data_IF_437686145492
#
_entry.id   IF_437686145492
#
_cell.length_a   1.000
_cell.length_b   1.000
_cell.length_c   1.000
_cell.angle_alpha   90.00
_cell.angle_beta   90.00
_cell.angle_gamma   90.00
#
_symmetry.space_group_name_H-M   'P 1'
#
loop_
_entity.id
_entity.type
_entity.pdbx_description
1 polymer ?
#
# COMPACT_ATOMS: atom_id res chain seq x y z
N UNK A 1 31.40 -23.77 39.14
CA UNK A 1 31.06 -25.11 38.48
C UNK A 1 29.64 -25.04 38.10
N UNK A 2 29.23 -25.40 36.50
CA UNK A 2 29.57 -26.11 35.53
C UNK A 2 29.80 -25.51 33.58
N UNK A 3 31.00 -25.00 33.41
CA UNK A 3 31.87 -24.64 32.42
C UNK A 3 31.61 -26.30 31.68
N UNK A 4 31.67 -26.31 30.12
CA UNK A 4 31.76 -27.84 29.27
C UNK A 4 30.58 -28.59 29.48
N UNK A 5 30.05 -28.29 27.89
CA UNK A 5 29.81 -29.58 27.31
C UNK A 5 29.15 -28.83 25.81
N UNK A 6 30.27 -28.42 25.18
CA UNK A 6 29.87 -28.07 23.49
C UNK A 6 30.84 -27.98 22.48
N UNK A 7 31.67 -29.19 22.55
CA UNK A 7 32.70 -29.58 21.61
C UNK A 7 32.61 -31.26 21.01
N UNK A 8 31.68 -30.84 20.17
CA UNK A 8 32.31 -32.86 19.37
C UNK A 8 30.89 -33.01 18.49
N UNK A 9 31.08 -32.05 17.17
CA UNK A 9 30.38 -32.72 15.79
C UNK A 9 30.74 -32.04 14.68
N UNK A 10 32.08 -32.19 14.37
CA UNK A 10 32.43 -31.93 13.07
C UNK A 10 33.68 -32.95 12.58
N UNK A 11 33.59 -33.78 11.91
CA UNK A 11 33.86 -34.23 11.44
C UNK A 11 33.73 -35.88 10.32
N UNK A 12 33.07 -35.17 9.66
CA UNK A 12 32.94 -36.80 8.77
C UNK A 12 32.91 -36.50 7.70
N UNK A 13 33.01 -36.49 6.30
CA UNK A 13 32.89 -36.94 4.96
C UNK A 13 33.37 -36.13 3.98
N UNK A 14 34.80 -36.84 3.56
CA UNK A 14 35.58 -36.17 2.58
C UNK A 14 36.00 -37.86 1.85
N UNK A 15 35.58 -37.48 0.59
CA UNK A 15 36.12 -38.89 -0.26
C UNK A 15 34.96 -39.43 -0.82
N UNK A 16 35.14 -39.47 -2.26
CA UNK A 16 35.37 -40.42 -3.06
C UNK A 16 35.58 -39.72 -4.27
N UNK A 17 36.79 -40.10 -5.41
CA UNK A 17 37.21 -39.42 -6.73
C UNK A 17 37.81 -40.63 -7.44
N UNK A 18 37.52 -40.23 -8.56
CA UNK A 18 38.02 -40.94 -9.26
C UNK A 18 37.19 -42.32 -10.45
N UNK A 19 37.50 -42.50 -11.24
CA UNK A 19 38.43 -42.06 -12.59
C UNK A 19 37.62 -42.24 -13.97
N UNK A 20 38.35 -41.85 -15.10
CA UNK A 20 38.82 -42.13 -16.61
C UNK A 20 37.52 -42.21 -17.32
N UNK A 21 37.79 -41.36 -18.86
CA UNK A 21 39.16 -41.27 -19.41
C UNK A 21 38.89 -40.20 -20.86
N UNK A 22 40.27 -39.86 -21.11
CA UNK A 22 40.75 -39.71 -22.31
C UNK A 22 40.01 -39.77 -23.40
N UNK A 23 39.49 -38.76 -25.17
CA UNK A 23 39.95 -39.45 -26.23
C UNK A 23 40.13 -37.80 -26.70
N UNK A 24 40.79 -37.05 -26.93
CA UNK A 24 41.47 -35.87 -27.92
C UNK A 24 41.40 -36.39 -29.57
N UNK A 25 40.29 -35.30 -30.14
CA UNK A 25 40.67 -35.52 -31.69
C UNK A 25 40.14 -33.75 -32.01
N UNK A 26 41.24 -33.17 -32.70
CA UNK A 26 40.80 -31.58 -33.07
C UNK A 26 41.78 -32.04 -34.66
N UNK A 27 41.39 -31.15 -35.65
CA UNK A 27 40.38 -30.01 -36.30
C UNK A 27 40.00 -30.08 -37.69
N UNK A 28 38.86 -29.55 -38.34
CA UNK A 28 38.69 -29.04 -39.44
C UNK A 28 37.95 -28.12 -39.88
N UNK A 29 38.52 -26.76 -40.24
CA UNK A 29 37.56 -25.98 -41.24
C UNK A 29 36.36 -25.08 -41.39
N UNK A 30 36.70 -23.79 -41.37
CA UNK A 30 35.75 -22.57 -41.82
C UNK A 30 34.34 -23.07 -43.33
N UNK A 31 33.24 -22.63 -42.83
CA UNK A 31 32.81 -22.67 -43.59
C UNK A 31 31.72 -21.34 -43.59
N UNK A 32 31.93 -20.42 -44.47
CA UNK A 32 31.42 -18.97 -44.56
C UNK A 32 29.43 -19.05 -45.04
N UNK A 33 28.87 -19.19 -43.86
CA UNK A 33 27.46 -18.91 -44.87
C UNK A 33 26.85 -17.34 -44.81
N UNK A 34 25.72 -17.26 -45.31
CA UNK A 34 25.70 -16.07 -45.94
C UNK A 34 24.35 -15.41 -44.71
N UNK A 35 23.79 -14.56 -44.64
CA UNK A 35 22.95 -13.91 -43.74
C UNK A 35 21.49 -14.59 -44.77
N UNK A 36 21.04 -15.54 -43.27
CA UNK A 36 19.68 -15.54 -43.47
C UNK A 36 18.57 -14.54 -43.25
N UNK A 37 17.53 -14.66 -44.24
CA UNK A 37 16.68 -13.23 -44.42
C UNK A 37 15.49 -13.95 -42.65
N UNK A 38 15.45 -12.60 -42.51
CA UNK A 38 14.56 -12.41 -41.22
C UNK A 38 12.86 -12.70 -41.51
N UNK A 39 12.61 -13.98 -41.21
CA UNK A 39 11.14 -14.14 -41.01
C UNK A 39 10.48 -13.31 -40.19
N UNK A 40 9.13 -12.87 -40.95
CA UNK A 40 8.40 -12.43 -39.69
C UNK A 40 7.50 -12.40 -39.21
N UNK A 41 7.85 -12.01 -37.94
CA UNK A 41 7.12 -12.33 -36.42
C UNK A 41 5.30 -13.15 -36.94
N UNK A 42 5.83 -13.79 -36.32
CA UNK A 42 3.88 -14.23 -36.40
C UNK A 42 3.21 -13.98 -34.74
N UNK A 43 2.19 -13.50 -35.34
CA UNK A 43 1.20 -12.23 -34.79
C UNK A 43 1.01 -13.68 -33.93
N UNK A 44 0.89 -13.62 -32.92
CA UNK A 44 0.55 -14.86 -31.64
C UNK A 44 -1.14 -15.24 -31.90
N UNK A 45 -1.80 -15.76 -32.00
CA UNK A 45 -3.04 -16.64 -31.86
C UNK A 45 -3.63 -16.25 -30.52
N UNK A 46 -5.00 -15.64 -30.93
CA UNK A 46 -5.50 -15.15 -29.75
C UNK A 46 -6.56 -16.74 -29.29
N UNK A 47 -6.00 -16.95 -27.56
CA UNK A 47 -7.00 -17.86 -27.26
C UNK A 47 -8.19 -17.26 -27.50
N UNK A 48 -9.32 -18.63 -26.90
CA UNK A 48 -10.55 -19.03 -27.12
C UNK A 48 -11.14 -17.94 -25.90
N UNK A 49 -10.51 -17.41 -24.74
CA UNK A 49 -10.92 -16.80 -24.01
C UNK A 49 -10.96 -14.64 -23.96
N UNK A 50 -10.20 -14.87 -25.60
CA UNK A 50 -9.81 -13.21 -25.76
C UNK A 50 -8.16 -12.85 -25.62
N UNK A 51 -7.44 -14.00 -24.41
CA UNK A 51 -6.19 -13.74 -24.01
C UNK A 51 -5.34 -13.60 -25.16
N UNK A 52 -4.13 -12.86 -25.30
CA UNK A 52 -3.10 -12.63 -26.37
C UNK A 52 -1.95 -13.99 -25.86
N UNK A 53 -1.67 -14.61 -26.17
CA UNK A 53 -0.71 -15.86 -25.65
C UNK A 53 0.60 -15.04 -25.27
N UNK A 54 1.37 -15.52 -24.78
CA UNK A 54 2.51 -14.58 -24.28
C UNK A 54 3.38 -15.74 -23.03
N UNK A 55 4.28 -14.68 -22.75
CA UNK A 55 5.32 -15.81 -21.82
C UNK A 55 4.29 -15.38 -20.75
N UNK A 56 4.87 -16.43 -19.68
CA UNK A 56 4.10 -16.14 -18.24
C UNK A 56 5.10 -15.50 -17.29
N UNK A 57 4.72 -14.46 -17.08
CA UNK A 57 5.09 -13.12 -15.93
C UNK A 57 5.17 -13.50 -14.28
N UNK A 58 5.85 -13.76 -13.26
CA UNK A 58 5.83 -13.80 -11.75
C UNK A 58 6.31 -12.47 -11.45
N UNK A 59 5.32 -11.75 -10.36
CA UNK A 59 6.08 -10.05 -10.15
C UNK A 59 5.15 -10.64 -8.57
N UNK A 60 6.39 -10.38 -7.35
CA UNK A 60 6.00 -9.58 -6.09
C UNK A 60 5.70 -8.60 -6.11
N UNK A 61 4.34 -8.72 -5.08
CA UNK A 61 3.44 -6.97 -4.91
C UNK A 61 3.57 -7.37 -2.92
N UNK A 62 4.55 -6.27 -2.93
CA UNK A 62 4.37 -5.85 -1.22
C UNK A 62 3.29 -4.70 -0.59
N UNK A 63 2.61 -5.43 -0.10
CA UNK A 63 1.62 -5.49 0.76
C UNK A 63 1.34 -4.26 1.57
N UNK A 64 0.70 -4.88 2.85
CA UNK A 64 0.87 -4.47 4.21
C UNK A 64 1.00 -5.37 5.26
N UNK A 65 1.04 -5.32 6.36
CA UNK A 65 0.97 -6.44 7.66
C UNK A 65 -0.29 -6.72 7.70
N UNK A 66 -0.63 -8.30 7.72
CA UNK A 66 -1.23 -9.36 7.90
C UNK A 66 -2.69 -8.70 8.94
N UNK A 67 -3.73 -8.48 7.75
CA UNK A 67 -5.53 -9.12 8.45
C UNK A 67 -5.38 -7.22 7.92
N UNK A 68 -4.12 -6.34 8.05
CA UNK A 68 -4.79 -4.67 7.63
C UNK A 68 -5.54 -4.37 6.01
N UNK A 69 -6.22 -3.18 5.98
CA UNK A 69 -7.08 -3.53 4.70
C UNK A 69 -6.27 -3.39 3.50
N UNK A 70 -4.83 -2.98 3.49
CA UNK A 70 -4.49 -2.51 2.22
C UNK A 70 -3.79 -4.18 1.96
N UNK A 71 -3.49 -5.29 2.85
CA UNK A 71 -2.91 -6.63 2.56
C UNK A 71 -4.29 -7.17 2.01
N UNK A 72 -5.22 -6.96 2.83
CA UNK A 72 -6.78 -7.77 2.02
C UNK A 72 -7.27 -6.95 0.69
N UNK A 73 -7.06 -5.91 0.17
CA UNK A 73 -7.51 -5.44 -1.17
C UNK A 73 -6.85 -6.06 -2.04
N UNK A 74 -5.29 -5.48 -1.87
CA UNK A 74 -4.26 -6.27 -2.71
C UNK A 74 -4.19 -7.73 -2.63
N UNK A 75 -4.76 -8.55 -2.00
CA UNK A 75 -4.62 -10.10 -2.11
C UNK A 75 -5.93 -10.38 -3.08
N UNK A 76 -6.73 -9.75 -2.59
CA UNK A 76 -8.52 -9.93 -3.61
C UNK A 76 -8.33 -9.60 -4.71
N UNK A 77 -7.10 -8.27 -4.97
CA UNK A 77 -6.96 -8.09 -6.96
C UNK A 77 -5.59 -9.28 -7.23
N UNK A 78 -4.72 -9.06 -6.38
CA UNK A 78 -4.11 -10.76 -6.47
C UNK A 78 -4.55 -11.79 -6.63
N UNK A 79 -5.60 -12.62 -6.05
CA UNK A 79 -6.16 -13.25 -6.47
C UNK A 79 -6.76 -13.47 -7.68
N UNK A 80 -7.46 -12.66 -7.79
CA UNK A 80 -8.66 -12.16 -9.21
C UNK A 80 -7.85 -12.24 -10.18
N UNK A 81 -6.71 -11.76 -10.47
CA UNK A 81 -5.73 -11.44 -11.79
C UNK A 81 -4.90 -12.55 -11.81
N UNK A 82 -4.64 -13.92 -10.62
CA UNK A 82 -4.26 -15.11 -10.78
C UNK A 82 -5.19 -16.35 -11.37
N UNK A 83 -6.54 -15.76 -11.17
CA UNK A 83 -7.69 -17.11 -11.30
C UNK A 83 -8.38 -16.48 -13.25
N UNK A 84 -7.71 -15.25 -13.57
CA UNK A 84 -8.31 -14.97 -14.53
C UNK A 84 -7.70 -14.86 -16.02
N UNK A 85 -6.22 -14.64 -15.50
CA UNK A 85 -4.87 -14.39 -16.62
C UNK A 85 -4.18 -15.54 -16.34
N UNK A 86 -3.85 -16.58 -16.96
CA UNK A 86 -2.88 -17.46 -16.93
C UNK A 86 -1.12 -17.27 -17.10
N UNK A 87 -0.81 -16.38 -18.06
CA UNK A 87 -0.07 -15.85 -18.01
C UNK A 87 0.55 -15.04 -16.62
N UNK A 88 0.07 -14.38 -16.07
CA UNK A 88 0.06 -13.64 -14.42
C UNK A 88 0.38 -14.55 -13.33
N UNK A 89 1.41 -14.29 -12.53
CA UNK A 89 1.35 -15.19 -11.59
C UNK A 89 1.84 -13.82 -10.03
N UNK A 90 0.99 -13.44 -9.49
CA UNK A 90 1.10 -12.09 -8.65
C UNK A 90 0.91 -13.29 -7.05
N UNK A 91 2.74 -12.68 -6.62
CA UNK A 91 2.53 -12.86 -5.37
C UNK A 91 2.32 -12.16 -4.61
N UNK A 92 1.69 -11.80 -3.54
CA UNK A 92 1.49 -11.21 -2.38
C UNK A 92 1.90 -10.86 -1.60
N UNK A 93 3.02 -10.70 -0.74
CA UNK A 93 3.84 -10.55 0.00
C UNK A 93 3.38 -9.47 0.96
N UNK A 94 2.92 -10.42 2.54
CA UNK A 94 2.79 -8.97 3.73
C UNK A 94 4.73 -8.28 4.13
N UNK A 95 4.37 -7.38 3.94
CA UNK A 95 5.62 -6.27 4.43
C UNK A 95 5.03 -5.09 5.74
N UNK A 96 5.99 -4.45 6.01
CA UNK A 96 5.98 -3.32 6.91
C UNK A 96 4.86 -2.31 6.26
N UNK A 97 4.51 -2.26 4.89
CA UNK A 97 3.68 -1.20 4.17
C UNK A 97 4.53 -0.55 3.47
N UNK A 98 3.49 1.24 3.83
CA UNK A 98 3.94 2.14 3.39
C UNK A 98 5.85 2.88 3.27
N UNK A 99 6.23 2.13 4.35
CA UNK A 99 7.02 2.83 4.84
C UNK A 99 8.54 1.60 4.30
N UNK A 100 8.20 0.38 4.27
CA UNK A 100 9.15 -0.93 3.71
C UNK A 100 9.59 -0.85 2.37
N UNK A 101 7.95 -0.93 1.77
CA UNK A 101 7.26 -1.09 0.30
C UNK A 101 8.51 -0.34 -0.82
N UNK A 102 8.77 1.03 -0.33
CA UNK A 102 9.30 1.75 -1.46
C UNK A 102 10.93 1.52 -1.30
N UNK A 103 11.27 1.27 -0.24
CA UNK A 103 12.76 0.36 -0.01
C UNK A 103 13.03 -1.01 -0.51
N UNK A 104 12.36 -2.10 -0.43
CA UNK A 104 12.08 -3.06 -1.33
C UNK A 104 11.77 -3.15 -2.64
N UNK A 105 11.14 -1.94 -2.71
CA UNK A 105 11.01 -1.99 -4.52
C UNK A 105 12.53 -1.38 -4.94
N UNK A 106 12.89 -0.34 -4.25
CA UNK A 106 14.15 0.04 -4.33
C UNK A 106 15.69 -1.17 -4.78
N UNK A 107 15.41 -1.95 -3.87
CA UNK A 107 16.44 -3.05 -3.78
C UNK A 107 15.80 -4.31 -4.82
N UNK A 108 15.22 -4.12 -5.39
CA UNK A 108 14.24 -4.83 -6.51
C UNK A 108 14.13 -6.18 -5.91
N UNK A 109 13.52 -6.38 -4.22
CA UNK A 109 12.84 -7.49 -3.71
C UNK A 109 11.41 -8.02 -3.86
N UNK A 110 10.93 -6.59 -4.35
CA UNK A 110 9.28 -6.53 -4.77
C UNK A 110 9.42 -5.86 -5.93
N UNK A 111 8.47 -6.10 -7.25
CA UNK A 111 7.97 -5.39 -8.50
C UNK A 111 7.16 -4.28 -8.35
N UNK A 112 6.20 -4.35 -7.23
CA UNK A 112 4.97 -3.71 -7.10
C UNK A 112 4.86 -3.76 -5.29
N UNK A 113 4.57 -1.86 -5.15
CA UNK A 113 4.89 -1.42 -3.94
C UNK A 113 4.05 -0.66 -3.47
N UNK A 114 3.27 -1.12 -2.51
CA UNK A 114 1.99 -0.02 -1.82
C UNK A 114 2.72 0.84 -0.63
N UNK A 115 1.60 2.18 -1.49
CA UNK A 115 2.15 3.09 -0.38
C UNK A 115 1.31 3.89 -0.14
N UNK A 116 1.38 4.75 0.94
CA UNK A 116 0.53 5.76 1.59
C UNK A 116 1.33 7.25 0.80
N UNK A 117 2.27 7.10 1.11
CA UNK A 117 3.91 8.39 0.98
C UNK A 117 3.90 8.53 -0.54
N UNK A 118 3.41 8.60 -1.64
CA UNK A 118 4.36 7.90 -2.90
C UNK A 118 4.97 9.35 -3.24
N UNK A 119 4.77 10.56 -2.71
CA UNK A 119 5.33 11.64 -3.18
C UNK A 119 6.40 11.57 -2.38
N UNK A 120 6.79 11.61 -1.08
CA UNK A 120 7.80 11.45 0.09
C UNK A 120 8.41 10.43 -0.47
N UNK A 121 8.23 9.02 -0.66
CA UNK A 121 8.94 7.96 -1.09
C UNK A 121 9.89 8.36 -1.99
N UNK A 122 8.77 8.95 -3.55
CA UNK A 122 9.65 9.32 -4.90
C UNK A 122 10.78 10.65 -4.63
N UNK A 123 10.43 11.39 -4.08
CA UNK A 123 11.67 12.57 -3.85
C UNK A 123 12.47 12.49 -2.69
N UNK A 124 12.49 11.41 -1.82
CA UNK A 124 13.15 11.38 -0.79
C UNK A 124 12.91 12.08 0.54
N UNK A 125 11.92 12.40 0.03
CA UNK A 125 11.64 13.54 1.37
C UNK A 125 11.03 12.89 2.88
N UNK A 126 11.15 13.62 4.10
CA UNK A 126 10.11 13.16 5.18
C UNK A 126 10.95 12.08 5.71
N UNK A 127 10.07 10.87 5.67
CA UNK A 127 10.94 9.80 6.46
C UNK A 127 11.49 9.01 5.71
N UNK A 128 11.83 9.29 4.22
CA UNK A 128 12.62 8.58 3.37
C UNK A 128 13.55 9.83 2.96
N UNK A 129 14.30 10.46 3.68
CA UNK A 129 15.25 11.93 3.30
C UNK A 129 16.71 10.76 3.24
N UNK A 130 16.25 10.24 4.13
CA UNK A 130 18.03 9.48 4.91
C UNK A 130 17.78 8.29 3.08
N UNK A 131 16.76 7.98 2.98
CA UNK A 131 16.57 6.75 1.48
C UNK A 131 16.94 8.08 0.24
N UNK A 132 16.68 9.24 0.03
CA UNK A 132 16.89 9.51 -1.17
C UNK A 132 15.88 9.35 -2.55
N UNK A 133 16.08 10.14 -3.37
CA UNK A 133 15.30 9.90 -4.49
C UNK A 133 14.80 8.64 -5.02
N UNK A 134 13.71 7.78 -5.50
CA UNK A 134 13.41 6.72 -6.26
C UNK A 134 14.45 6.49 -7.49
N UNK A 135 14.65 5.32 -8.32
CA UNK A 135 15.10 5.34 -9.02
C UNK A 135 14.31 6.41 -10.10
N UNK A 136 15.02 6.60 -11.38
CA UNK A 136 14.30 7.52 -12.43
C UNK A 136 13.53 6.52 -13.07
N UNK A 137 13.37 5.06 -12.98
CA UNK A 137 12.09 4.30 -13.64
C UNK A 137 11.00 4.22 -12.75
N UNK A 138 10.95 4.57 -11.61
CA UNK A 138 9.85 4.45 -10.83
C UNK A 138 8.85 5.03 -11.40
N UNK A 139 7.76 4.44 -11.37
CA UNK A 139 6.58 4.76 -11.77
C UNK A 139 5.15 4.05 -11.04
N UNK A 140 3.97 5.07 -11.15
CA UNK A 140 2.83 4.86 -10.58
C UNK A 140 2.14 3.72 -11.36
N UNK A 141 1.56 3.11 -10.79
CA UNK A 141 0.45 1.49 -11.35
C UNK A 141 -0.56 2.08 -11.28
N UNK A 142 -1.39 2.30 -10.12
CA UNK A 142 -2.78 2.58 -9.52
C UNK A 142 -2.92 3.27 -8.74
N UNK A 143 -4.04 3.96 -8.03
CA UNK A 143 -4.83 3.90 -6.39
C UNK A 143 -5.59 3.18 -6.58
N UNK A 144 -5.52 2.48 -5.10
CA UNK A 144 -6.69 1.76 -4.31
C UNK A 144 -7.75 2.47 -3.65
N UNK A 145 -7.61 2.33 -2.75
CA UNK A 145 -8.69 3.33 -1.86
C UNK A 145 -8.23 4.85 -0.87
N UNK A 146 -9.25 5.38 -0.48
CA UNK A 146 -8.86 6.25 0.97
C UNK A 146 -8.35 5.73 2.05
N UNK A 147 -7.08 5.84 2.62
CA UNK A 147 -7.22 5.83 4.04
C UNK A 147 -7.21 6.96 4.95
N UNK A 148 -8.63 7.04 5.58
CA UNK A 148 -9.16 8.13 5.73
C UNK A 148 -8.83 8.05 7.27
N UNK A 149 -8.30 9.22 8.41
CA UNK A 149 -8.14 9.35 9.75
C UNK A 149 -9.13 10.23 10.20
N UNK A 150 -9.65 9.90 11.38
CA UNK A 150 -10.51 11.61 12.13
C UNK A 150 -10.40 10.64 13.82
N UNK A 151 -10.93 11.81 14.53
CA UNK A 151 -11.05 11.49 15.91
C UNK A 151 -12.49 11.31 16.37
N UNK A 152 -12.75 10.50 16.81
CA UNK A 152 -13.46 10.45 17.99
C UNK A 152 -13.49 10.03 19.68
N UNK A 153 -14.57 10.55 19.99
CA UNK A 153 -14.80 10.68 21.87
C UNK A 153 -15.89 10.23 22.16
N UNK A 154 -16.26 10.10 23.39
CA UNK A 154 -17.04 9.79 24.04
C UNK A 154 -18.38 10.36 23.94
N UNK A 155 -19.67 10.14 23.67
CA UNK A 155 -20.87 10.78 22.68
C UNK A 155 -21.01 12.04 24.09
N UNK A 156 -20.90 11.58 25.28
CA UNK A 156 -21.09 12.46 26.62
C UNK A 156 -19.63 13.38 26.84
N UNK A 157 -18.88 13.29 25.98
CA UNK A 157 -17.62 14.04 26.32
C UNK A 157 -18.01 15.47 26.41
N UNK A 158 -17.30 16.82 26.65
CA UNK A 158 -17.64 18.04 26.31
C UNK A 158 -16.79 18.77 25.56
N UNK A 159 -15.98 17.78 24.46
CA UNK A 159 -15.06 18.55 23.32
C UNK A 159 -16.28 18.72 22.19
N UNK A 160 -16.36 19.14 21.84
CA UNK A 160 -17.16 19.61 20.42
C UNK A 160 -16.18 19.95 19.21
N UNK A 161 -15.14 20.20 19.46
CA UNK A 161 -14.32 20.85 18.18
C UNK A 161 -12.69 20.35 18.16
N UNK A 162 -12.12 20.24 17.16
CA UNK A 162 -10.31 20.07 17.39
C UNK A 162 -9.86 20.99 18.23
N UNK A 163 -9.79 22.31 18.34
CA UNK A 163 -9.70 23.09 19.65
C UNK A 163 -9.62 23.02 20.57
N UNK A 164 -10.94 22.08 21.37
CA UNK A 164 -11.05 21.74 22.47
C UNK A 164 -10.40 20.28 23.14
N UNK A 165 -9.77 19.87 22.35
CA UNK A 165 -8.92 18.90 22.48
C UNK A 165 -7.05 19.37 23.10
N UNK A 166 -7.18 20.49 23.26
CA UNK A 166 -6.27 21.13 23.24
C UNK A 166 -5.94 20.77 25.01
N UNK A 167 -4.90 20.48 25.69
CA UNK A 167 -4.70 20.07 26.82
C UNK A 167 -5.08 18.84 27.51
N UNK A 168 -5.83 17.80 26.48
CA UNK A 168 -6.64 16.76 26.55
C UNK A 168 -5.51 15.52 26.30
N UNK A 169 -5.76 14.15 26.56
CA UNK A 169 -4.91 12.86 25.96
C UNK A 169 -5.46 12.52 24.88
N UNK A 170 -4.81 12.12 24.07
CA UNK A 170 -5.03 11.60 22.57
C UNK A 170 -4.30 10.44 21.72
N UNK A 171 -5.21 9.98 22.04
CA UNK A 171 -4.55 8.72 21.21
C UNK A 171 -4.45 9.02 19.80
N UNK A 172 -3.29 8.85 18.82
CA UNK A 172 -2.99 9.43 17.71
C UNK A 172 -2.53 8.21 16.85
N UNK A 173 -2.76 6.37 17.02
CA UNK A 173 -2.37 5.53 16.09
C UNK A 173 -1.10 4.90 16.88
N UNK A 174 -0.80 3.79 16.45
CA UNK A 174 0.40 3.46 16.43
C UNK A 174 2.12 3.48 15.81
N UNK A 175 2.42 3.58 16.50
CA UNK A 175 3.95 4.29 16.33
C UNK A 175 4.64 3.88 14.76
N UNK A 176 4.86 4.93 13.79
CA UNK A 176 5.29 4.94 12.32
C UNK A 176 4.09 4.23 11.77
N UNK A 177 2.68 4.50 12.20
CA UNK A 177 1.61 4.54 10.55
C UNK A 177 1.62 6.03 10.16
N UNK A 178 0.16 6.29 10.35
CA UNK A 178 -0.22 7.40 9.64
C UNK A 178 0.43 8.87 10.90
N UNK A 179 0.65 8.20 12.18
CA UNK A 179 0.57 9.00 13.17
C UNK A 179 1.25 10.87 12.37
N UNK A 180 2.47 10.83 11.52
CA UNK A 180 3.17 12.12 11.78
C UNK A 180 2.19 13.13 10.86
N UNK A 181 1.51 12.85 10.24
CA UNK A 181 0.15 13.27 9.46
C UNK A 181 -0.85 13.58 10.45
N UNK A 182 -0.89 13.11 11.57
CA UNK A 182 -2.30 13.63 12.41
C UNK A 182 -1.36 14.82 13.43
N UNK A 183 -0.15 14.41 13.69
CA UNK A 183 0.64 15.34 14.51
C UNK A 183 1.05 16.64 13.84
N UNK A 184 1.14 16.37 12.60
CA UNK A 184 1.03 17.87 11.22
C UNK A 184 0.12 18.59 11.60
N UNK A 185 -1.31 17.86 11.51
CA UNK A 185 -2.62 18.35 11.04
C UNK A 185 -2.80 19.12 12.38
N UNK A 186 -2.63 18.49 13.91
CA UNK A 186 -2.86 19.00 14.88
C UNK A 186 -1.99 20.52 14.53
N UNK A 187 -0.59 20.04 15.14
CA UNK A 187 0.26 21.67 15.52
C UNK A 187 0.09 22.21 13.82
N UNK A 188 0.11 22.17 12.92
CA UNK A 188 -0.09 23.35 11.84
C UNK A 188 -1.59 24.00 11.55
N UNK A 189 -2.42 23.40 12.27
CA UNK A 189 -4.00 23.70 11.29
C UNK A 189 -4.56 24.01 12.61
N UNK A 190 -3.87 23.61 14.31
CA UNK A 190 -4.62 23.49 15.25
C UNK A 190 -4.09 24.80 16.67
N UNK A 191 -2.39 24.68 16.34
CA UNK A 191 -1.65 24.62 17.54
C UNK A 191 -1.64 23.92 18.82
N UNK A 192 -1.66 22.36 18.29
CA UNK A 192 -2.04 21.55 19.66
C UNK A 192 -0.92 20.51 19.29
N UNK A 193 0.01 20.65 20.11
CA UNK A 193 1.49 20.26 20.38
C UNK A 193 1.96 19.11 21.45
N UNK A 194 2.98 18.45 21.90
CA UNK A 194 3.44 17.78 22.83
C UNK A 194 3.71 18.76 23.71
N UNK A 195 3.76 20.02 23.78
CA UNK A 195 3.92 21.10 24.68
C UNK A 195 3.18 20.95 25.57
N UNK A 196 1.62 20.94 24.58
CA UNK A 196 0.21 21.48 25.18
C UNK A 196 -0.55 20.32 25.70
N UNK A 197 -0.54 19.73 24.81
CA UNK A 197 -1.13 18.26 25.06
C UNK A 197 -0.49 16.93 24.48
N UNK A 198 -1.56 15.93 25.61
CA UNK A 198 -0.83 14.20 25.45
C UNK A 198 -0.97 13.87 24.41
N UNK A 199 0.24 13.41 23.94
CA UNK A 199 -0.24 12.66 22.38
C UNK A 199 0.24 10.36 23.40
N UNK A 200 -0.92 10.13 22.91
CA UNK A 200 -0.21 8.63 23.20
C UNK A 200 -0.33 7.90 21.93
N UNK A 201 0.67 6.76 21.96
CA UNK A 201 0.79 5.77 20.52
C UNK A 201 0.45 4.35 21.50
N UNK A 202 0.14 3.56 21.05
CA UNK A 202 -0.29 2.59 20.99
C UNK A 202 -0.95 1.16 19.74
N UNK A 203 -1.01 0.20 20.15
CA UNK A 203 -2.24 -0.46 19.33
C UNK A 203 -3.44 -0.29 18.76
N UNK A 204 -4.23 -0.51 17.58
CA UNK A 204 -5.56 -0.39 17.36
C UNK A 204 -6.46 -0.80 18.38
N UNK A 205 -6.05 -1.87 18.90
CA UNK A 205 -7.14 -2.88 19.87
C UNK A 205 -6.94 -2.39 21.07
N UNK A 206 -5.85 -1.52 21.43
CA UNK A 206 -5.35 -1.28 23.06
C UNK A 206 -6.27 0.12 22.93
N UNK A 207 -6.44 1.17 22.23
CA UNK A 207 -7.31 2.46 22.08
C UNK A 207 -8.64 2.24 22.39
N UNK A 208 -9.36 1.06 21.84
CA UNK A 208 -10.63 0.68 22.25
C UNK A 208 -10.99 0.63 23.91
N UNK A 209 -10.15 0.59 24.42
CA UNK A 209 -9.99 -0.01 25.75
C UNK A 209 -9.69 1.52 26.70
N UNK A 210 -8.64 1.89 26.06
CA UNK A 210 -8.32 3.41 26.58
C UNK A 210 -8.99 4.70 26.46
N UNK A 211 -9.93 4.31 25.82
CA UNK A 211 -11.21 5.26 24.85
C UNK A 211 -12.55 4.93 26.23
N UNK A 212 -12.53 3.99 26.37
CA UNK A 212 -13.79 3.47 27.21
C UNK A 212 -13.39 3.60 28.96
N UNK A 213 -12.29 3.52 29.09
CA UNK A 213 -11.81 3.67 30.34
C UNK A 213 -11.13 4.52 30.46
N UNK A 214 -11.39 6.06 29.76
CA UNK A 214 -11.29 7.18 29.64
C UNK A 214 -9.99 7.85 30.35
N UNK A 215 -9.01 6.81 29.98
CA UNK A 215 -6.74 6.80 29.65
C UNK A 215 -7.02 7.66 28.26
N UNK A 216 -7.70 7.97 27.47
CA UNK A 216 -7.51 8.96 26.38
C UNK A 216 -9.27 9.61 26.40
N UNK A 217 -9.20 11.06 25.69
CA UNK A 217 -10.38 11.55 25.96
C UNK A 217 -11.21 11.99 24.63
N UNK A 218 -10.09 11.46 23.46
CA UNK A 218 -9.94 11.37 22.15
C UNK A 218 -9.19 9.82 21.33
N UNK A 219 -9.51 9.69 20.57
CA UNK A 219 -9.04 8.59 20.15
C UNK A 219 -8.72 8.62 18.00
N UNK A 220 -7.92 8.90 17.64
CA UNK A 220 -7.81 8.91 16.01
C UNK A 220 -8.56 6.94 15.46
N UNK A 221 -8.94 7.07 14.75
CA UNK A 221 -9.75 6.21 14.49
C UNK A 221 -9.81 6.09 12.30
N UNK A 222 -10.01 5.18 11.91
CA UNK A 222 -9.83 4.66 10.22
C UNK A 222 -10.75 4.79 10.09
N UNK A 223 -11.00 5.21 8.94
CA UNK A 223 -12.02 4.42 7.62
C UNK A 223 -11.61 4.58 6.15
N UNK A 224 -11.63 3.34 5.60
CA UNK A 224 -11.30 2.82 4.17
C UNK A 224 -12.34 3.35 3.21
N UNK A 225 -12.35 4.79 2.59
CA UNK A 225 -13.23 5.46 1.42
C UNK A 225 -14.67 5.57 2.77
N UNK A 226 -15.57 5.24 1.87
CA UNK A 226 -16.91 5.51 2.62
C UNK A 226 -16.95 4.40 3.98
N UNK A 227 -16.27 3.32 4.16
CA UNK A 227 -16.59 2.34 5.41
C UNK A 227 -15.55 2.74 6.18
N UNK A 228 -15.81 2.28 7.90
CA UNK A 228 -15.32 2.61 8.94
C UNK A 228 -14.08 1.39 8.62
N UNK A 229 -12.73 1.54 9.25
CA UNK A 229 -12.15 0.18 9.76
C UNK A 229 -12.36 -0.77 10.28
N UNK A 230 -12.02 -1.74 10.33
CA UNK A 230 -12.61 -3.61 11.79
C UNK A 230 -12.70 -2.27 12.83
N UNK A 231 -11.38 -2.03 13.38
CA UNK A 231 -11.63 -1.59 14.69
C UNK A 231 -11.86 -0.22 14.84
N UNK A 232 -12.51 0.04 13.97
CA UNK A 232 -13.31 1.32 13.97
C UNK A 232 -14.70 1.02 14.18
N UNK A 233 -15.10 0.50 13.68
CA UNK A 233 -16.15 -0.58 13.82
C UNK A 233 -16.67 -1.42 14.90
N UNK A 234 -15.57 -1.87 15.45
CA UNK A 234 -15.62 -2.32 16.47
C UNK A 234 -15.75 -1.65 18.13
N UNK A 235 -15.05 -0.12 17.52
CA UNK A 235 -15.38 0.64 19.06
C UNK A 235 -16.78 1.54 19.04
N UNK A 236 -16.86 1.65 17.29
CA UNK A 236 -18.40 2.18 17.31
C UNK A 236 -19.85 1.14 17.62
N UNK A 237 -19.33 -0.01 17.80
CA UNK A 237 -20.61 -0.88 18.49
C UNK A 237 -20.12 -1.30 20.01
N UNK A 238 -19.26 -1.20 20.12
CA UNK A 238 -18.96 -1.52 21.77
C UNK A 238 -18.91 -0.17 22.91
N UNK A 239 -18.75 0.85 22.16
CA UNK A 239 -18.72 2.24 23.11
C UNK A 239 -19.27 3.33 21.88
N UNK A 240 -19.95 4.11 23.15
CA UNK A 240 -21.19 5.35 22.69
C UNK A 240 -19.95 6.40 22.28
N UNK A 241 -20.17 6.38 21.03
CA UNK A 241 -18.97 7.52 20.66
C UNK A 241 -19.43 8.39 19.21
N UNK A 242 -19.21 9.43 19.13
CA UNK A 242 -19.40 10.42 17.73
C UNK A 242 -17.75 10.98 17.32
N UNK A 243 -17.91 11.35 16.40
CA UNK A 243 -16.83 11.70 15.64
C UNK A 243 -16.25 13.41 15.63
N UNK A 244 -15.37 14.32 15.71
CA UNK A 244 -15.09 15.44 15.72
C UNK A 244 -14.43 15.87 14.46
N UNK A 245 -15.15 16.25 13.54
CA UNK A 245 -14.43 17.18 12.41
C UNK A 245 -13.67 17.75 12.59
N UNK A 246 -13.00 17.56 11.20
CA UNK A 246 -11.66 18.61 11.08
C UNK A 246 -12.29 19.95 9.96
N UNK A 247 -11.60 21.20 10.30
CA UNK A 247 -12.06 22.42 9.44
C UNK A 247 -11.47 21.79 7.77
N UNK A 248 -12.37 21.72 7.48
CA UNK A 248 -12.18 21.62 5.62
C UNK A 248 -11.28 22.31 5.05
N UNK A 249 -10.84 23.67 5.85
CA UNK A 249 -10.15 24.63 5.56
C UNK A 249 -8.86 24.37 5.73
N UNK A 250 -8.95 24.18 7.03
CA UNK A 250 -7.09 23.16 7.84
C UNK A 250 -6.98 22.45 6.12
N UNK A 251 -7.94 21.50 6.33
CA UNK A 251 -7.55 20.11 5.94
C UNK A 251 -6.90 20.62 3.69
N UNK A 252 -7.29 21.89 3.13
CA UNK A 252 -7.26 21.91 2.18
C UNK A 252 -5.88 22.87 2.41
N UNK A 253 -5.57 23.25 3.24
CA UNK A 253 -4.51 23.92 3.73
C UNK A 253 -3.11 23.11 3.53
N UNK A 254 -3.00 22.15 4.42
CA UNK A 254 -2.57 21.09 4.45
C UNK A 254 -1.82 20.32 3.25
N UNK A 255 -3.31 19.73 2.37
CA UNK A 255 -2.77 19.46 1.46
C UNK A 255 -2.13 20.11 0.58
N UNK A 256 -2.26 21.64 0.39
CA UNK A 256 -1.75 22.04 -0.45
C UNK A 256 0.06 21.76 -0.17
N UNK A 257 0.32 22.11 0.44
CA UNK A 257 2.26 22.26 1.44
C UNK A 257 2.04 20.68 1.54
N UNK A 258 1.51 19.05 1.57
CA UNK A 258 1.73 18.34 1.82
C UNK A 258 1.36 17.53 0.46
N UNK A 259 1.86 17.21 -0.55
CA UNK A 259 1.05 16.36 -1.90
C UNK A 259 0.08 14.83 -1.47
N UNK A 260 0.93 13.98 -0.52
CA UNK A 260 0.67 12.82 -0.08
C UNK A 260 -0.26 13.10 0.93
N UNK A 261 -1.22 13.56 1.20
CA UNK A 261 -2.24 14.46 2.39
C UNK A 261 -3.28 15.00 0.97
N UNK A 262 -4.36 14.20 2.03
CA UNK A 262 -5.41 13.92 1.05
C UNK A 262 -6.59 14.51 2.31
N UNK A 263 -8.14 14.48 1.49
CA UNK A 263 -8.95 14.86 2.75
C UNK A 263 -10.37 14.30 1.68
N UNK A 264 -11.49 13.95 2.08
CA UNK A 264 -12.49 13.53 1.50
C UNK A 264 -13.82 13.23 2.74
N UNK A 265 -15.04 13.90 2.25
CA UNK A 265 -16.12 13.92 3.16
C UNK A 265 -16.61 12.43 3.29
N UNK A 266 -16.43 12.09 4.45
CA UNK A 266 -16.92 10.75 5.21
C UNK A 266 -18.83 11.37 5.43
N UNK A 267 -19.40 10.54 4.70
CA UNK A 267 -21.00 10.78 4.96
C UNK A 267 -21.29 10.33 5.84
N UNK A 268 -22.78 11.05 6.29
CA UNK A 268 -23.39 10.78 7.72
C UNK A 268 -23.90 9.53 7.74
N UNK A 269 -24.21 8.77 8.90
CA UNK A 269 -24.62 7.44 9.47
C UNK A 269 -23.53 6.50 9.12
N UNK A 270 -22.25 6.83 8.43
CA UNK A 270 -21.32 6.20 8.76
C UNK A 270 -20.57 5.58 10.27
N UNK A 271 -20.40 6.24 11.17
CA UNK A 271 -20.71 5.55 12.42
C UNK A 271 -22.11 6.27 13.15
N UNK A 272 -22.77 5.15 14.54
CA UNK A 272 -24.06 5.68 14.95
C UNK A 272 -24.47 6.96 15.22
N UNK A 273 -24.04 7.55 15.78
CA UNK A 273 -24.11 8.83 16.29
C UNK A 273 -23.19 9.99 15.16
N UNK A 274 -23.13 9.48 14.27
CA UNK A 274 -22.59 10.59 13.20
C UNK A 274 -23.68 11.07 12.00
N UNK A 275 -24.15 12.42 12.17
CA UNK A 275 -25.46 12.53 11.66
C UNK A 275 -25.07 13.74 10.79
N UNK A 276 -24.12 14.19 10.88
CA UNK A 276 -23.79 14.95 9.52
C UNK A 276 -22.71 14.67 8.82
N UNK A 277 -22.54 14.91 7.55
CA UNK A 277 -21.38 14.42 6.67
C UNK A 277 -20.34 15.27 7.40
N UNK A 278 -18.94 14.91 6.98
CA UNK A 278 -17.71 15.12 8.13
C UNK A 278 -16.00 15.08 7.09
N UNK A 279 -15.63 16.20 7.16
CA UNK A 279 -14.19 16.35 6.30
C UNK A 279 -13.18 15.35 7.51
N UNK A 280 -12.55 14.53 6.91
CA UNK A 280 -11.64 13.38 7.00
C UNK A 280 -10.48 13.53 6.40
N UNK A 281 -9.10 13.61 6.97
CA UNK A 281 -8.02 13.47 6.27
C UNK A 281 -7.47 12.38 6.19
N UNK A 282 -6.77 12.14 4.94
CA UNK A 282 -6.81 10.52 4.26
C UNK A 282 -5.40 10.85 3.35
N UNK A 283 -4.53 9.38 3.01
CA UNK A 283 -3.73 9.31 2.24
C UNK A 283 -4.11 8.39 1.48
N UNK A 284 -3.79 8.62 0.20
CA UNK A 284 -4.16 7.55 -1.28
C UNK A 284 -3.52 6.70 -1.57
N UNK A 285 -3.59 5.24 -0.99
CA UNK A 285 -2.86 4.40 -1.34
C UNK A 285 -2.48 3.92 -2.06
N UNK A 286 -1.53 3.95 -3.27
CA UNK A 286 -1.19 4.21 -4.55
C UNK A 286 -0.15 2.82 -4.48
N UNK A 287 0.08 2.43 -5.89
CA UNK A 287 0.86 1.47 -6.31
C UNK A 287 1.72 1.57 -6.78
N UNK A 288 2.95 1.66 -6.34
CA UNK A 288 4.69 2.22 -7.35
C UNK A 288 4.51 0.37 -7.93
N UNK A 289 5.54 0.55 -9.12
CA UNK A 289 5.91 -0.21 -9.76
C UNK A 289 7.42 0.75 -10.50
N UNK A 290 8.05 -0.37 -11.11
CA UNK A 290 9.31 0.66 -12.04
C UNK A 290 9.32 -0.81 -13.28
N UNK A 291 10.21 -0.76 -14.45
CA UNK A 291 10.57 -1.08 -15.11
C UNK A 291 10.86 -2.13 -15.55
N UNK A 292 11.01 -3.16 -14.51
CA UNK A 292 11.17 -4.60 -14.60
C UNK A 292 9.21 -4.85 -14.96
N UNK A 293 8.20 -4.27 -14.22
CA UNK A 293 6.87 -5.02 -14.57
C UNK A 293 6.59 -4.57 -16.31
N UNK A 294 6.78 -5.60 -16.60
CA UNK A 294 6.20 -5.75 -18.34
C UNK A 294 5.24 -4.61 -18.76
N UNK A 295 5.07 -3.91 -19.68
CA UNK A 295 4.25 -2.86 -20.40
C UNK A 295 2.54 -3.79 -20.20
N UNK A 296 2.75 -4.72 -20.86
CA UNK A 296 1.79 -5.73 -21.27
C UNK A 296 0.96 -6.34 -19.43
N UNK A 297 2.00 -6.80 -18.41
CA UNK A 297 1.37 -6.89 -17.46
C UNK A 297 0.84 -5.79 -16.80
N UNK A 298 1.62 -4.86 -16.63
CA UNK A 298 1.04 -3.58 -15.97
C UNK A 298 -0.83 -3.15 -16.61
N UNK A 299 -0.88 -3.78 -18.10
CA UNK A 299 -1.88 -2.62 -18.92
C UNK A 299 -2.94 -3.91 -18.21
N UNK A 300 -2.31 -5.28 -17.99
CA UNK A 300 -3.36 -6.38 -17.84
C UNK A 300 -3.93 -6.25 -16.06
N UNK A 301 -3.35 -5.89 -15.22
CA UNK A 301 -3.40 -6.08 -14.00
C UNK A 301 -4.07 -4.92 -13.98
N UNK A 302 -4.26 -3.62 -14.18
CA UNK A 302 -5.03 -2.19 -14.61
C UNK A 302 -6.26 -2.54 -15.09
N UNK A 303 -6.25 -3.70 -16.23
CA UNK A 303 -7.57 -3.80 -16.72
C UNK A 303 -8.99 -4.78 -16.30
N UNK A 304 -7.73 -5.83 -15.63
CA UNK A 304 -8.59 -7.44 -14.73
C UNK A 304 -9.10 -6.02 -13.32
N UNK A 305 -8.40 -5.59 -12.92
CA UNK A 305 -8.75 -5.05 -11.65
C UNK A 305 -9.89 -3.88 -11.49
N UNK A 306 -9.75 -2.71 -12.84
CA UNK A 306 -10.87 -1.74 -12.72
C UNK A 306 -12.21 -2.63 -13.72
N UNK A 307 -11.72 -3.73 -14.68
CA UNK A 307 -13.07 -4.01 -15.31
C UNK A 307 -14.03 -5.63 -14.45
N UNK A 308 -13.50 -5.84 -13.39
CA UNK A 308 -14.07 -6.36 -12.21
C UNK A 308 -14.22 -6.19 -10.72
N UNK A 309 -14.40 -4.68 -10.83
CA UNK A 309 -14.63 -3.92 -9.41
C UNK A 309 -15.87 -4.90 -8.52
N UNK A 310 -17.12 -4.84 -9.23
CA UNK A 310 -18.32 -5.88 -8.43
C UNK A 310 -17.76 -6.68 -7.92
N UNK A 311 -16.96 -8.34 -8.61
CA UNK A 311 -16.38 -9.41 -8.20
C UNK A 311 -15.60 -8.98 -7.01
N UNK A 312 -14.28 -8.02 -7.10
CA UNK A 312 -13.69 -7.23 -6.04
C UNK A 312 -13.85 -7.15 -4.48
N UNK A 313 -15.38 -6.29 -5.04
CA UNK A 313 -16.22 -5.57 -3.56
C UNK A 313 -16.59 -7.04 -3.14
N UNK A 314 -17.47 -7.95 -3.56
CA UNK A 314 -17.50 -8.84 -2.70
C UNK A 314 -16.67 -9.92 -2.25
N UNK A 315 -15.33 -10.06 -2.82
CA UNK A 315 -14.28 -10.36 -2.13
C UNK A 315 -13.65 -9.89 -0.50
N UNK A 316 -14.24 -8.27 -1.20
CA UNK A 316 -13.03 -7.24 0.41
C UNK A 316 -14.19 -5.94 -0.15
N UNK A 317 -14.69 -5.59 0.64
CA UNK A 317 -15.70 -4.37 0.47
C UNK A 317 -15.23 -3.37 0.34
N UNK A 318 -13.84 -2.75 0.43
CA UNK A 318 -13.07 -1.82 -0.53
C UNK A 318 -12.56 -2.11 -1.43
N UNK A 319 -12.35 -2.80 -1.88
CA UNK A 319 -12.25 -3.25 -3.44
C UNK A 319 -13.16 -1.86 -4.34
N UNK A 320 -14.58 -1.96 -3.53
CA UNK A 320 -15.59 -0.89 -4.20
C UNK A 320 -15.20 0.45 -4.17
N UNK A 321 -14.73 0.62 -3.26
CA UNK A 321 -13.78 2.46 -4.04
C UNK A 321 -12.96 3.00 -4.87
N UNK A 322 -12.39 1.72 -5.79
CA UNK A 322 -11.68 1.18 -6.85
C UNK A 322 -12.36 2.21 -7.88
N UNK A 323 -11.87 3.30 -8.62
CA UNK A 323 -12.84 4.40 -9.35
C UNK A 323 -12.38 4.16 -10.85
N UNK A 324 -12.93 2.80 -12.05
CA UNK A 324 -12.41 3.47 -13.22
C UNK A 324 -12.69 4.60 -13.95
N UNK A 325 -13.28 5.41 -13.76
CA UNK A 325 -13.38 6.81 -14.38
C UNK A 325 -12.10 8.02 -13.49
N UNK A 326 -11.46 7.65 -12.49
CA UNK A 326 -10.80 8.31 -11.94
C UNK A 326 -9.58 7.38 -11.23
N UNK A 327 -8.62 6.73 -12.04
CA UNK A 327 -7.78 5.62 -11.38
C UNK A 327 -7.06 6.29 -10.49
N UNK A 328 -6.77 7.66 -10.83
CA UNK A 328 -5.60 8.26 -9.93
C UNK A 328 -5.81 9.31 -9.33
N UNK A 329 -7.14 9.52 -9.07
CA UNK A 329 -6.98 10.74 -8.15
C UNK A 329 -6.67 11.01 -7.04
N UNK A 330 -5.93 11.96 -6.64
CA UNK A 330 -5.13 12.54 -5.68
C UNK A 330 -3.51 11.65 -5.61
N UNK A 331 -3.21 10.98 -6.67
CA UNK A 331 -1.84 10.45 -7.01
C UNK A 331 -1.44 11.98 -7.05
N UNK A 332 0.32 12.04 -6.58
CA UNK A 332 1.27 13.42 -7.13
C UNK A 332 1.32 13.18 -8.54
N UNK A 333 1.43 13.80 -9.53
CA UNK A 333 1.30 14.04 -10.78
C UNK A 333 3.00 14.02 -11.75
N UNK A 334 3.08 14.51 -10.44
CA UNK A 334 4.75 14.44 -10.94
C UNK A 334 6.10 13.41 -11.07
N UNK A 335 4.78 12.04 -10.44
CA UNK A 335 5.54 10.53 -10.59
C UNK A 335 4.80 10.45 -11.78
N UNK A 336 5.92 9.58 -12.79
CA UNK A 336 5.25 9.16 -13.97
C UNK A 336 4.31 7.82 -13.83
N UNK A 337 3.32 7.98 -15.00
CA UNK A 337 2.94 6.93 -14.68
C UNK A 337 3.05 5.98 -15.56
N UNK A 338 3.22 4.31 -14.79
CA UNK A 338 3.40 2.86 -16.06
C UNK A 338 3.16 2.97 -17.51
N UNK A 339 3.58 2.53 -18.48
CA UNK A 339 2.90 2.98 -19.97
C UNK A 339 2.00 1.90 -20.24
N UNK A 340 1.72 1.17 -19.35
CA UNK A 340 1.27 0.07 -19.85
C UNK A 340 -0.77 0.03 -18.80
N UNK A 341 -0.04 1.48 -18.20
CA UNK A 341 -1.02 1.89 -17.12
C UNK A 341 -1.67 2.71 -17.78
N UNK A 342 -1.14 3.55 -18.06
CA UNK A 342 -1.25 4.84 -19.34
C UNK A 342 -2.19 3.93 -20.29
N UNK A 343 -1.77 3.30 -20.93
CA UNK A 343 -2.60 2.95 -21.96
C UNK A 343 -3.95 2.36 -21.66
N UNK A 344 -3.40 1.37 -20.26
CA UNK A 344 -5.19 1.23 -20.57
C UNK A 344 -6.55 2.04 -19.98
N UNK A 345 -5.97 3.51 -19.21
CA UNK A 345 -6.62 4.61 -18.61
C UNK A 345 -6.83 5.67 -19.88
N UNK A 346 -6.51 5.40 -21.42
CA UNK A 346 -6.50 6.22 -22.57
C UNK A 346 -7.86 5.31 -23.24
N UNK A 347 -8.16 4.18 -22.96
CA UNK A 347 -9.43 3.68 -23.27
C UNK A 347 -10.58 3.46 -22.52
#
# INVERSE_FOLDING_TARGET
MKKTLALLLALTMVLALAACGSTQTTPAAEATEAPAAETPAEVPAASDDGLVERPQESYIWGSASMGGSAQMVITAIGTLINDKDPYLNINVQSTGGSMENPRLLRAGEIDIAHTGEPYNAYNGLGRFAEDGKMPEDTMVLMKTYAAGMFFVIKSDSPIKTIDDMKGKSLYLGPPGGAVDQIMRLLEEGYGITEENTKFVMMGYSESIDALKDGTVDAAVVQSAGSQPASVTSQLDETCDVRPVAFSEEVLKELNSNYPDYGYYILQAGTLKNQTEDIPVTCTWNTQLCNSRLSEQAAYEICKLTFENIPELATAHSLCGELDKNDPLYGVPMDIPIHPGAARYYEE
#
